data_IF_232856548489
#
_entry.id   IF_232856548489
#
_cell.length_a   1.000
_cell.length_b   1.000
_cell.length_c   1.000
_cell.angle_alpha   90.00
_cell.angle_beta   90.00
_cell.angle_gamma   90.00
#
_symmetry.space_group_name_H-M   'P 1'
#
loop_
_entity.id
_entity.type
_entity.pdbx_description
1 polymer ?
#
# COMPACT_ATOMS: atom_id res chain seq x y z
N UNK A 1 -32.53 5.54 -1.27
CA UNK A 1 -31.25 4.90 -1.78
C UNK A 1 -31.39 3.08 -1.48
N UNK A 2 -31.46 2.50 -2.44
CA UNK A 2 -31.27 1.12 -2.09
C UNK A 2 -29.70 0.48 -2.08
N UNK A 3 -29.18 0.03 -1.00
CA UNK A 3 -28.21 -0.39 -0.70
C UNK A 3 -27.09 -1.68 -1.91
N UNK A 4 -28.72 -2.46 -2.40
CA UNK A 4 -27.81 -3.69 -3.28
C UNK A 4 -27.81 -2.87 -4.54
N UNK A 5 -28.82 -1.91 -5.10
CA UNK A 5 -27.99 -1.07 -6.44
C UNK A 5 -27.40 -0.21 -6.23
N UNK A 6 -26.78 -0.23 -5.24
CA UNK A 6 -25.73 0.82 -5.37
C UNK A 6 -24.45 -0.43 -5.23
N UNK A 7 -24.69 -1.48 -4.75
CA UNK A 7 -22.77 -2.28 -4.78
C UNK A 7 -23.10 -2.87 -6.31
N UNK A 8 -24.57 -2.83 -6.97
CA UNK A 8 -23.95 -3.33 -8.25
C UNK A 8 -23.92 -2.53 -9.48
N UNK A 9 -23.88 -1.20 -8.87
CA UNK A 9 -23.86 0.28 -9.85
C UNK A 9 -22.29 -0.05 -9.80
N UNK A 10 -22.15 0.10 -8.54
CA UNK A 10 -19.92 0.16 -7.64
C UNK A 10 -19.45 -1.17 -8.77
N UNK A 11 -19.68 -2.09 -8.45
CA UNK A 11 -19.07 -3.60 -9.35
C UNK A 11 -19.27 -2.91 -11.18
N UNK A 12 -20.02 -2.52 -11.57
CA UNK A 12 -20.56 -2.64 -12.58
C UNK A 12 -19.16 -1.47 -13.56
N UNK A 13 -18.96 -0.06 -12.68
CA UNK A 13 -17.86 0.89 -13.00
C UNK A 13 -16.47 0.47 -12.43
N UNK A 14 -16.28 -0.71 -11.39
CA UNK A 14 -15.01 -1.33 -11.69
C UNK A 14 -14.70 -2.04 -12.85
N UNK A 15 -15.57 -3.09 -13.20
CA UNK A 15 -15.70 -3.60 -14.51
C UNK A 15 -15.19 -3.27 -15.36
N UNK A 16 -15.89 -1.77 -16.04
CA UNK A 16 -15.52 -0.53 -16.44
C UNK A 16 -14.25 -0.23 -16.29
N UNK A 17 -13.86 -0.10 -15.50
CA UNK A 17 -12.28 0.92 -15.47
C UNK A 17 -11.13 -0.63 -15.37
N UNK A 18 -11.58 -1.62 -14.81
CA UNK A 18 -10.72 -2.59 -15.78
C UNK A 18 -10.26 -2.64 -17.23
N UNK A 19 -11.50 -2.40 -18.31
CA UNK A 19 -11.48 -2.72 -19.55
C UNK A 19 -10.78 -0.70 -19.92
N UNK A 20 -11.08 0.26 -19.04
CA UNK A 20 -10.00 1.41 -19.29
C UNK A 20 -9.06 1.82 -19.28
N UNK A 21 -8.90 0.95 -17.70
CA UNK A 21 -7.45 0.94 -17.47
C UNK A 21 -6.13 -0.07 -18.93
N UNK A 22 -6.88 -1.04 -18.99
CA UNK A 22 -6.38 -1.94 -20.57
C UNK A 22 -6.44 -1.24 -21.66
N UNK A 23 -7.04 -0.15 -21.92
CA UNK A 23 -6.94 0.76 -23.30
C UNK A 23 -5.97 1.85 -22.81
N UNK A 24 -5.61 2.34 -21.67
CA UNK A 24 -4.93 2.68 -21.62
C UNK A 24 -3.31 2.02 -21.17
N UNK A 25 -3.15 0.90 -21.02
CA UNK A 25 -1.83 -0.07 -21.34
C UNK A 25 -1.70 0.19 -19.85
N UNK A 26 -2.38 0.68 -18.72
CA UNK A 26 -1.83 0.31 -17.58
C UNK A 26 -1.55 -0.82 -16.91
N UNK A 27 -0.75 -1.22 -15.83
CA UNK A 27 -0.82 -2.38 -15.67
C UNK A 27 -1.18 -2.73 -14.13
N UNK A 28 -1.24 -1.32 -13.43
CA UNK A 28 -1.78 -1.24 -11.70
C UNK A 28 -3.34 -0.33 -11.71
N UNK A 29 -4.25 -0.57 -11.24
CA UNK A 29 -5.52 0.12 -10.73
C UNK A 29 -5.24 0.49 -9.37
N UNK A 30 -5.70 1.78 -9.07
CA UNK A 30 -5.51 1.94 -7.34
C UNK A 30 -7.05 2.26 -7.14
N UNK A 31 -7.25 1.35 -5.91
CA UNK A 31 -8.35 1.71 -5.49
C UNK A 31 -8.96 1.55 -3.90
N UNK A 32 -10.15 1.70 -3.60
CA UNK A 32 -10.70 1.10 -1.96
C UNK A 32 -11.13 -0.28 -1.84
N UNK A 33 -11.08 -1.12 -0.81
CA UNK A 33 -12.08 -1.97 -0.60
C UNK A 33 -13.47 -1.57 -0.84
N UNK A 34 -14.02 -0.66 0.00
CA UNK A 34 -15.26 -0.84 0.84
C UNK A 34 -15.25 -0.96 2.02
N UNK A 35 -16.31 -0.20 2.68
CA UNK A 35 -16.24 0.03 4.59
C UNK A 35 -17.79 -1.04 5.05
N UNK A 36 -17.89 -2.35 4.77
CA UNK A 36 -18.85 -2.99 5.32
C UNK A 36 -18.44 -3.43 6.99
N UNK A 37 -17.02 -3.54 6.96
CA UNK A 37 -16.85 -3.73 8.28
C UNK A 37 -15.93 -2.83 9.44
N UNK A 38 -15.66 -1.91 8.71
CA UNK A 38 -14.99 -0.56 9.35
C UNK A 38 -15.45 -0.11 10.66
N UNK A 39 -16.81 -0.09 10.21
CA UNK A 39 -17.85 0.21 12.08
C UNK A 39 -17.53 -0.32 13.09
N UNK A 40 -17.14 -1.58 12.48
CA UNK A 40 -16.71 -2.85 13.74
C UNK A 40 -15.20 -3.41 14.26
N UNK A 41 -14.55 -2.17 13.79
CA UNK A 41 -13.26 -2.39 14.18
C UNK A 41 -12.59 -2.48 15.52
N UNK A 42 -13.12 -1.18 16.03
CA UNK A 42 -12.97 -0.56 17.51
C UNK A 42 -14.06 -1.75 18.48
N UNK A 43 -13.17 -2.85 19.25
CA UNK A 43 -14.10 -3.87 19.68
C UNK A 43 -14.98 -3.87 20.58
N UNK A 44 -15.26 -2.51 21.05
CA UNK A 44 -16.29 -2.25 22.03
C UNK A 44 -17.39 -1.69 21.49
N UNK A 45 -19.04 -1.49 21.36
CA UNK A 45 -19.68 -3.11 22.28
C UNK A 45 -18.93 -3.99 21.50
N UNK A 46 -18.85 -5.47 22.02
CA UNK A 46 -18.22 -6.76 21.58
C UNK A 46 -19.27 -7.76 20.51
N UNK A 47 -18.38 -7.85 19.51
CA UNK A 47 -18.98 -8.36 18.38
C UNK A 47 -19.81 -9.35 18.51
N UNK A 48 -20.76 -9.40 17.61
CA UNK A 48 -21.19 -10.88 17.72
C UNK A 48 -20.27 -11.99 17.06
N UNK A 49 -20.18 -13.43 17.59
CA UNK A 49 -19.52 -14.29 17.01
C UNK A 49 -19.81 -14.41 15.49
N UNK A 50 -18.83 -14.85 14.60
CA UNK A 50 -18.88 -15.02 13.23
C UNK A 50 -19.46 -13.74 12.38
N UNK A 51 -19.51 -12.66 12.66
CA UNK A 51 -19.89 -11.64 11.91
C UNK A 51 -18.26 -11.12 11.07
N UNK A 52 -17.23 -11.01 11.30
CA UNK A 52 -16.31 -10.63 10.93
C UNK A 52 -16.00 -11.93 9.65
N UNK A 53 -16.17 -13.03 10.05
CA UNK A 53 -15.93 -14.57 8.76
C UNK A 53 -17.59 -13.72 7.49
N UNK A 54 -18.59 -13.51 8.36
CA UNK A 54 -19.37 -13.02 7.07
C UNK A 54 -19.11 -12.47 6.53
N UNK A 55 -18.59 -11.04 6.91
CA UNK A 55 -18.00 -9.73 6.52
C UNK A 55 -17.30 -9.78 5.43
N UNK A 56 -16.06 -10.97 5.34
CA UNK A 56 -15.02 -11.50 4.68
C UNK A 56 -15.70 -12.12 3.71
N UNK A 57 -16.24 -13.07 3.58
CA UNK A 57 -17.14 -13.58 2.71
C UNK A 57 -18.06 -12.59 1.61
N UNK A 58 -18.96 -12.12 2.43
CA UNK A 58 -19.34 -10.49 1.36
C UNK A 58 -18.59 -9.92 0.65
N UNK A 59 -17.41 -9.67 1.25
CA UNK A 59 -16.39 -8.65 0.52
C UNK A 59 -15.70 -9.34 -0.79
N UNK A 60 -15.76 -10.79 -0.22
CA UNK A 60 -14.89 -11.73 -1.42
C UNK A 60 -15.76 -11.61 -2.59
N UNK A 61 -17.19 -12.29 -2.44
CA UNK A 61 -18.08 -12.25 -3.47
C UNK A 61 -18.60 -11.43 -4.10
N UNK A 62 -18.35 -9.56 -3.65
CA UNK A 62 -18.35 -8.74 -4.11
C UNK A 62 -17.11 -8.55 -4.98
N UNK A 63 -16.06 -9.02 -4.58
CA UNK A 63 -14.70 -8.58 -5.40
C UNK A 63 -14.53 -9.76 -6.25
N UNK A 64 -14.49 -10.50 -6.06
CA UNK A 64 -14.11 -11.78 -7.42
C UNK A 64 -14.69 -11.33 -8.92
N UNK A 65 -15.53 -11.59 -9.20
CA UNK A 65 -16.01 -10.85 -10.46
C UNK A 65 -15.25 -9.63 -10.78
N UNK A 66 -14.84 -8.73 -10.48
CA UNK A 66 -14.11 -7.63 -10.11
C UNK A 66 -12.68 -7.88 -10.60
N UNK A 67 -12.18 -8.79 -9.26
CA UNK A 67 -10.72 -9.31 -10.03
C UNK A 67 -10.61 -10.06 -11.13
N UNK A 68 -11.82 -10.83 -11.56
CA UNK A 68 -11.81 -11.94 -12.55
C UNK A 68 -12.01 -10.81 -13.77
N UNK A 69 -12.19 -9.44 -13.48
CA UNK A 69 -12.71 -8.87 -14.81
C UNK A 69 -10.87 -8.10 -15.22
N UNK A 70 -10.52 -8.32 -13.83
CA UNK A 70 -9.58 -6.95 -14.07
C UNK A 70 -8.16 -8.15 -14.73
N UNK A 71 -8.11 -9.04 -13.92
CA UNK A 71 -7.70 -10.57 -14.73
C UNK A 71 -6.70 -10.51 -16.13
N UNK A 72 -8.80 -11.02 -17.01
CA UNK A 72 -8.79 -10.54 -18.31
C UNK A 72 -8.10 -9.01 -18.68
N UNK A 73 -7.82 -8.28 -18.06
CA UNK A 73 -7.97 -7.08 -18.48
C UNK A 73 -5.88 -7.25 -18.66
N UNK A 74 -5.44 -8.14 -17.86
CA UNK A 74 -4.21 -7.96 -17.66
C UNK A 74 -3.69 -6.98 -16.47
N UNK A 75 -4.36 -6.61 -15.76
CA UNK A 75 -4.36 -5.03 -15.24
C UNK A 75 -4.81 -6.20 -13.44
N UNK A 76 -3.28 -5.32 -12.12
CA UNK A 76 -3.66 -5.43 -10.67
C UNK A 76 -4.35 -4.21 -10.29
N UNK A 77 -5.55 -5.14 -9.31
CA UNK A 77 -6.05 -4.53 -8.61
C UNK A 77 -5.23 -3.70 -7.22
N UNK A 78 -4.86 -2.60 -7.02
CA UNK A 78 -3.79 -1.87 -6.02
C UNK A 78 -4.86 -1.06 -5.21
N UNK A 79 -5.74 -2.28 -3.67
CA UNK A 79 -5.81 -1.71 -2.65
C UNK A 79 -5.10 -0.67 -1.65
N UNK A 80 -5.28 0.22 -1.40
CA UNK A 80 -4.64 1.26 -0.37
C UNK A 80 -5.37 0.41 0.60
N UNK A 81 -4.53 0.33 1.53
CA UNK A 81 -4.62 -0.06 2.91
C UNK A 81 -5.07 0.90 3.45
N UNK A 82 -6.47 1.57 4.01
CA UNK A 82 -6.99 2.77 4.55
C UNK A 82 -7.73 2.70 5.23
N UNK A 83 -7.73 3.34 6.79
CA UNK A 83 -8.69 3.44 7.75
C UNK A 83 -9.79 4.00 7.42
N UNK A 84 -10.76 3.92 7.64
CA UNK A 84 -12.18 3.45 7.31
C UNK A 84 -12.59 2.68 6.15
N UNK A 85 -12.06 1.85 5.57
CA UNK A 85 -11.78 1.51 4.77
C UNK A 85 -11.88 -0.79 5.36
N UNK A 86 -12.15 -1.44 4.76
CA UNK A 86 -12.21 -3.08 5.08
C UNK A 86 -10.91 -3.10 5.20
N UNK A 87 -9.95 -3.10 4.58
CA UNK A 87 -8.68 -3.26 4.06
C UNK A 87 -7.80 -1.87 4.24
N UNK A 88 -7.11 -2.35 5.84
CA UNK A 88 -6.77 -1.09 6.28
C UNK A 88 -5.30 -1.01 7.33
N UNK A 89 -5.09 -3.07 6.91
CA UNK A 89 -3.76 -3.25 7.65
C UNK A 89 -3.18 -4.81 6.89
N UNK A 90 -2.22 -5.20 7.20
CA UNK A 90 -1.76 -6.44 6.38
C UNK A 90 -2.65 -7.62 7.06
N UNK A 91 -3.30 -7.47 8.67
CA UNK A 91 -3.77 -8.54 8.97
C UNK A 91 -5.23 -8.91 7.91
N UNK A 92 -6.22 -7.52 8.09
CA UNK A 92 -7.37 -7.65 7.09
C UNK A 92 -7.24 -7.73 5.79
N UNK A 93 -6.32 -6.88 5.13
CA UNK A 93 -5.82 -8.02 3.33
C UNK A 93 -5.13 -9.57 3.44
N UNK A 94 -4.60 -9.78 4.56
CA UNK A 94 -4.16 -11.44 4.48
C UNK A 94 -5.92 -12.10 4.60
N UNK A 95 -6.35 -11.75 5.67
CA UNK A 95 -7.93 -12.48 5.47
C UNK A 95 -8.67 -12.11 4.23
N UNK A 96 -8.63 -11.34 3.33
CA UNK A 96 -9.54 -10.96 2.20
C UNK A 96 -8.47 -11.76 1.25
N UNK A 97 -7.26 -12.06 1.23
CA UNK A 97 -6.55 -12.79 0.18
C UNK A 97 -6.68 -14.12 0.10
N UNK A 98 -7.32 -14.53 1.56
CA UNK A 98 -7.32 -16.09 1.82
C UNK A 98 -9.00 -15.94 1.05
N UNK A 99 -10.37 -15.65 1.74
CA UNK A 99 -11.36 -15.39 0.98
C UNK A 99 -11.50 -14.94 -0.25
N UNK A 100 -10.69 -14.30 -1.51
CA UNK A 100 -10.69 -14.77 -2.77
C UNK A 100 -9.59 -16.04 -3.34
N UNK A 101 -9.55 -16.28 -2.47
CA UNK A 101 -8.29 -17.73 -2.93
C UNK A 101 -7.02 -17.27 -3.63
N UNK A 102 -6.22 -16.23 -2.72
CA UNK A 102 -5.01 -15.50 -3.23
C UNK A 102 -5.00 -15.15 -4.51
N UNK A 103 -6.25 -14.63 -5.12
CA UNK A 103 -6.50 -14.25 -6.49
C UNK A 103 -5.39 -13.33 -7.19
N UNK A 104 -4.73 -13.63 -8.27
CA UNK A 104 -3.04 -12.75 -8.36
C UNK A 104 -3.25 -11.82 -9.09
N UNK A 105 -4.70 -11.24 -9.17
CA UNK A 105 -5.06 -9.53 -9.02
C UNK A 105 -5.06 -8.60 -7.97
N UNK A 106 -5.24 -9.53 -6.63
CA UNK A 106 -5.50 -8.67 -5.24
C UNK A 106 -3.70 -8.52 -4.97
N UNK A 107 -3.57 -7.16 -4.97
CA UNK A 107 -2.69 -6.88 -4.81
C UNK A 107 -2.80 -5.03 -4.19
N UNK A 108 -1.66 -4.93 -3.31
CA UNK A 108 -1.99 -3.52 -2.37
C UNK A 108 -1.03 -1.94 -3.27
N UNK A 109 -1.60 -1.04 -2.86
CA UNK A 109 -1.21 -0.11 -3.08
C UNK A 109 -0.33 0.76 -1.89
N UNK A 110 0.63 0.54 -1.61
CA UNK A 110 1.50 0.68 -0.33
C UNK A 110 1.48 2.31 -0.20
N UNK A 111 0.95 2.98 0.83
CA UNK A 111 0.67 4.13 1.06
C UNK A 111 1.27 4.03 2.88
N UNK A 112 2.87 4.57 3.07
CA UNK A 112 3.54 4.58 4.08
C UNK A 112 2.56 5.89 5.45
N UNK A 113 1.76 6.62 4.87
CA UNK A 113 1.02 7.67 5.60
C UNK A 113 -0.11 7.41 6.35
N UNK A 114 -0.38 6.51 6.19
CA UNK A 114 -1.98 5.77 7.32
C UNK A 114 -1.50 4.53 7.91
N UNK A 115 -0.12 4.40 7.77
CA UNK A 115 0.77 3.54 8.68
C UNK A 115 1.38 3.90 9.53
N UNK A 116 1.59 5.31 9.97
CA UNK A 116 2.39 6.22 10.56
C UNK A 116 0.97 6.68 11.54
N UNK A 117 0.18 6.95 11.02
CA UNK A 117 -0.95 7.63 11.42
C UNK A 117 -1.53 6.26 12.62
N UNK A 118 -1.70 4.93 12.02
CA UNK A 118 -1.97 3.68 12.96
C UNK A 118 -0.91 3.21 13.69
N UNK A 119 0.60 3.96 13.98
CA UNK A 119 1.60 3.55 14.67
C UNK A 119 2.03 1.75 14.06
N UNK A 120 1.65 1.64 13.03
CA UNK A 120 2.42 -0.08 12.14
C UNK A 120 3.57 0.76 11.39
N UNK A 121 4.74 -0.20 12.15
CA UNK A 121 5.59 -0.53 10.88
C UNK A 121 5.88 -0.89 9.80
N UNK A 122 5.70 0.61 9.24
CA UNK A 122 5.37 0.75 7.67
C UNK A 122 6.43 -0.02 6.88
N UNK A 123 8.20 0.27 7.15
CA UNK A 123 9.10 -0.71 7.11
C UNK A 123 9.53 -2.51 6.91
N UNK A 124 8.98 -2.65 7.45
CA UNK A 124 8.62 -4.27 8.05
C UNK A 124 7.47 -4.50 6.89
N UNK A 125 6.13 -3.45 7.30
CA UNK A 125 5.42 -4.08 6.14
C UNK A 125 6.26 -4.11 4.60
N UNK A 126 6.89 -3.42 4.09
CA UNK A 126 7.63 -3.62 2.90
C UNK A 126 8.29 -4.78 2.67
N UNK A 127 9.05 -5.10 4.11
CA UNK A 127 10.10 -6.82 3.86
C UNK A 127 8.72 -7.97 3.59
N UNK A 128 7.07 -8.23 4.51
CA UNK A 128 6.47 -8.76 4.63
C UNK A 128 5.52 -9.45 3.37
N UNK A 129 5.28 -8.10 2.95
CA UNK A 129 4.38 -7.66 1.48
C UNK A 129 4.91 -7.24 -0.03
N UNK A 130 5.71 -7.23 0.37
CA UNK A 130 6.72 -6.67 -1.40
C UNK A 130 6.33 -7.57 -2.68
N UNK A 131 5.62 -8.87 -2.48
CA UNK A 131 5.39 -9.15 -3.56
C UNK A 131 3.76 -8.99 -3.97
N UNK A 132 3.25 -8.46 -3.19
CA UNK A 132 2.15 -7.96 -3.37
C UNK A 132 1.99 -6.82 -3.54
N UNK A 133 2.97 -5.95 -2.97
CA UNK A 133 3.10 -4.09 -3.69
C UNK A 133 3.54 -3.86 -5.14
N UNK A 134 2.19 -3.65 -6.00
CA UNK A 134 2.27 -2.78 -7.09
C UNK A 134 1.91 -1.53 -7.06
N UNK A 135 1.59 -0.52 -6.59
CA UNK A 135 1.59 0.64 -6.32
C UNK A 135 1.91 1.20 -5.33
N UNK A 136 2.51 2.20 -5.22
CA UNK A 136 3.07 3.20 -4.38
C UNK A 136 3.02 4.88 -4.39
N UNK A 137 1.96 5.27 -3.36
CA UNK A 137 1.65 6.49 -3.12
C UNK A 137 3.10 7.16 -2.16
N UNK A 138 3.86 7.97 -2.38
CA UNK A 138 4.77 8.99 -1.93
C UNK A 138 4.07 10.09 -0.79
N UNK A 139 3.48 9.90 0.59
CA UNK A 139 3.02 10.77 0.78
C UNK A 139 3.17 10.82 2.45
N UNK A 140 3.53 11.98 2.99
CA UNK A 140 4.00 12.47 3.98
C UNK A 140 3.14 12.42 5.47
N UNK A 141 3.56 12.06 6.58
CA UNK A 141 2.97 11.94 8.02
C UNK A 141 3.33 12.09 9.27
N UNK A 142 3.43 12.50 10.42
CA UNK A 142 3.68 12.35 11.43
C UNK A 142 3.12 12.16 12.68
N UNK A 143 3.53 11.53 13.27
CA UNK A 143 2.33 11.31 14.63
C UNK A 143 3.30 11.61 15.87
N UNK A 144 2.80 12.84 16.84
CA UNK A 144 3.55 13.09 17.79
C UNK A 144 2.70 12.86 19.23
N UNK A 145 2.57 11.85 19.55
CA UNK A 145 2.35 11.40 20.93
C UNK A 145 2.24 12.64 22.11
N UNK A 146 0.70 12.60 22.55
CA UNK A 146 0.64 14.06 23.54
C UNK A 146 -0.21 12.66 24.34
N UNK A 147 -0.42 13.38 25.74
CA UNK A 147 -1.97 12.99 27.23
C UNK A 147 -3.43 13.34 26.47
N UNK A 148 -3.43 13.84 25.51
CA UNK A 148 -5.07 14.05 25.50
C UNK A 148 -5.40 13.27 24.59
N UNK A 149 -4.92 12.64 23.09
CA UNK A 149 -5.36 12.18 22.18
C UNK A 149 -4.68 10.66 21.36
N UNK A 150 -5.33 9.86 20.95
CA UNK A 150 -4.52 8.59 20.08
C UNK A 150 -4.95 8.67 19.00
N UNK A 151 -4.53 7.45 18.54
CA UNK A 151 -4.65 7.24 16.64
C UNK A 151 -5.93 7.28 16.47
N UNK A 152 -6.49 7.19 17.15
CA UNK A 152 -7.98 7.81 16.17
C UNK A 152 -8.03 9.47 16.15
N UNK A 153 -7.30 10.00 16.60
CA UNK A 153 -7.54 11.29 16.07
C UNK A 153 -8.60 12.35 17.06
N UNK A 154 -9.94 11.78 17.07
CA UNK A 154 -10.82 12.46 17.83
C UNK A 154 -11.50 13.45 16.83
N UNK A 155 -12.28 14.44 17.61
CA UNK A 155 -12.82 15.37 16.74
C UNK A 155 -12.21 16.73 16.62
N UNK A 156 -10.53 16.59 16.64
CA UNK A 156 -9.93 17.80 16.64
C UNK A 156 -10.01 17.82 15.05
N UNK A 157 -9.71 19.16 14.49
CA UNK A 157 -8.81 19.84 13.90
C UNK A 157 -7.76 19.21 13.05
N UNK A 158 -7.92 18.56 11.75
CA UNK A 158 -6.03 18.03 11.48
C UNK A 158 -5.13 18.80 12.06
N UNK A 159 -4.93 19.75 12.00
CA UNK A 159 -3.82 20.69 12.97
C UNK A 159 -3.51 20.41 14.42
N UNK A 160 -4.27 19.96 14.97
CA UNK A 160 -4.63 19.64 16.02
C UNK A 160 -4.60 17.82 16.57
N UNK A 161 -4.56 17.40 15.45
CA UNK A 161 -4.45 15.78 15.78
C UNK A 161 -2.77 15.45 16.01
N UNK A 162 -2.91 14.31 17.29
CA UNK A 162 -1.54 13.81 17.11
C UNK A 162 -0.78 13.12 15.19
N UNK A 163 -1.95 12.28 14.70
CA UNK A 163 -1.61 12.14 13.45
C UNK A 163 -1.82 12.60 12.59
N UNK A 164 -1.05 13.41 11.53
CA UNK A 164 -1.40 14.45 10.71
C UNK A 164 -0.61 13.84 9.44
N UNK A 165 -1.40 14.36 7.99
CA UNK A 165 -0.49 14.26 7.00
C UNK A 165 0.27 15.55 6.79
N UNK A 166 1.53 15.26 6.07
CA UNK A 166 2.45 16.31 5.70
C UNK A 166 2.64 16.68 4.35
N UNK A 167 3.49 17.55 4.26
CA UNK A 167 4.32 18.25 2.96
C UNK A 167 5.17 16.45 2.95
N UNK A 168 5.90 16.21 1.81
CA UNK A 168 6.99 15.32 0.98
C UNK A 168 8.32 16.11 2.25
N UNK A 169 8.72 15.36 2.90
CA UNK A 169 9.71 15.82 4.18
C UNK A 169 9.66 16.73 5.15
N UNK A 170 8.52 17.07 5.67
CA UNK A 170 8.17 17.92 6.49
C UNK A 170 7.45 16.71 7.57
N UNK A 171 7.19 15.78 7.39
CA UNK A 171 7.00 14.43 8.23
C UNK A 171 8.09 13.86 8.76
N UNK A 172 7.31 12.59 9.19
CA UNK A 172 8.72 11.34 10.28
C UNK A 172 9.21 10.32 9.02
N UNK A 173 8.30 10.35 7.93
CA UNK A 173 8.61 8.89 7.18
C UNK A 173 10.31 8.89 6.54
N UNK A 174 10.90 7.93 6.63
CA UNK A 174 12.28 7.49 6.22
C UNK A 174 11.72 7.00 4.76
N UNK A 175 11.61 8.02 3.72
CA UNK A 175 11.30 7.82 2.48
C UNK A 175 12.60 7.10 2.03
N UNK A 176 13.85 7.33 2.15
CA UNK A 176 14.87 6.83 1.72
C UNK A 176 15.54 5.53 2.09
N UNK A 177 14.44 5.03 3.34
CA UNK A 177 14.98 3.84 3.61
C UNK A 177 13.49 2.68 2.92
N UNK A 178 12.43 3.39 2.67
CA UNK A 178 11.26 2.97 1.71
C UNK A 178 11.94 2.81 0.26
N UNK A 179 12.77 3.59 -0.36
CA UNK A 179 12.70 3.64 -1.83
C UNK A 179 14.32 2.42 -1.43
N UNK A 180 14.79 2.32 -0.58
CA UNK A 180 16.02 1.36 -0.43
C UNK A 180 15.48 -0.52 -0.12
N UNK A 181 14.52 0.10 0.36
CA UNK A 181 13.94 -1.57 0.22
C UNK A 181 12.96 -1.83 -1.19
N UNK A 182 12.27 -1.18 -1.67
CA UNK A 182 11.87 -1.24 -2.75
C UNK A 182 12.33 -1.67 -3.95
N UNK A 183 13.61 -0.56 -4.11
CA UNK A 183 14.48 -1.03 -5.11
C UNK A 183 15.09 -2.50 -4.91
N UNK A 184 15.90 -3.15 -3.83
CA UNK A 184 15.89 -4.19 -2.97
C UNK A 184 15.09 -5.26 -3.82
N UNK A 185 13.82 -4.99 -3.59
CA UNK A 185 12.84 -6.23 -3.74
C UNK A 185 12.52 -5.86 -5.39
N UNK A 186 13.17 -5.10 -6.56
CA UNK A 186 12.77 -4.79 -7.51
C UNK A 186 11.24 -4.35 -7.87
N UNK A 187 11.06 -3.35 -6.72
CA UNK A 187 10.72 -2.58 -7.35
C UNK A 187 9.99 -2.02 -8.63
N UNK A 188 9.03 -1.87 -9.73
CA UNK A 188 8.87 -1.66 -11.02
C UNK A 188 7.79 -0.43 -11.45
N UNK A 189 6.62 0.03 -10.13
CA UNK A 189 5.90 0.60 -10.52
C UNK A 189 5.74 2.12 -9.84
N UNK A 190 5.21 2.73 -10.47
CA UNK A 190 5.46 4.49 -10.11
C UNK A 190 5.69 4.52 -9.04
N UNK A 191 6.41 5.86 -8.60
CA UNK A 191 6.09 7.03 -6.87
C UNK A 191 5.07 7.60 -7.42
N UNK A 192 3.98 7.48 -6.59
CA UNK A 192 3.03 8.37 -7.64
C UNK A 192 2.94 9.79 -6.37
N UNK A 193 3.20 10.85 -6.32
CA UNK A 193 2.95 12.02 -4.95
C UNK A 193 1.60 12.21 -5.07
N UNK A 194 1.21 11.65 -3.46
CA UNK A 194 0.26 11.61 -3.25
C UNK A 194 0.03 13.14 -1.94
N UNK A 195 -0.37 14.17 -2.46
CA UNK A 195 -0.32 15.26 -1.31
C UNK A 195 -1.25 15.67 -0.27
N UNK A 196 -0.96 15.57 0.57
CA UNK A 196 -2.20 16.08 1.74
C UNK A 196 -1.28 16.77 2.93
N UNK A 197 -1.51 18.00 2.98
CA UNK A 197 -1.01 18.82 3.94
C UNK A 197 -1.75 20.08 5.13
N UNK A 198 -2.07 19.51 6.38
CA UNK A 198 -2.67 20.92 7.20
C UNK A 198 -2.37 21.96 7.27
N UNK A 199 -0.92 22.31 6.66
CA UNK A 199 0.17 23.49 7.37
C UNK A 199 0.84 24.50 6.21
N UNK A 200 0.79 23.59 5.03
CA UNK A 200 1.81 24.29 3.47
C UNK A 200 0.35 24.00 2.40
N UNK A 201 0.84 25.36 1.59
CA UNK A 201 0.08 25.60 0.68
C UNK A 201 0.22 24.32 -0.54
N UNK A 202 -0.88 23.63 -1.53
CA UNK A 202 -0.91 22.97 -2.09
C UNK A 202 0.11 22.86 -3.49
N UNK A 203 0.15 24.39 -3.65
CA UNK A 203 0.84 24.57 -5.09
C UNK A 203 2.43 24.57 -4.62
N UNK A 204 3.33 24.51 -3.31
CA UNK A 204 4.49 24.95 -3.10
C UNK A 204 4.49 22.94 -2.92
N UNK A 205 3.46 22.79 -2.26
CA UNK A 205 3.91 21.66 -1.30
C UNK A 205 3.83 20.41 -2.69
N UNK A 206 3.03 20.42 -3.91
CA UNK A 206 3.22 20.22 -4.95
C UNK A 206 4.85 20.16 -5.72
N UNK A 207 5.27 21.42 -6.02
CA UNK A 207 6.36 22.02 -6.83
C UNK A 207 7.55 20.68 -5.78
N UNK A 208 7.78 21.35 -4.40
CA UNK A 208 8.71 20.49 -3.67
C UNK A 208 8.97 19.03 -3.73
N UNK A 209 7.67 18.05 -3.54
CA UNK A 209 7.00 16.49 -3.33
C UNK A 209 7.68 16.41 -4.77
N UNK A 210 7.55 17.04 -6.17
CA UNK A 210 8.03 16.34 -7.12
C UNK A 210 9.66 16.07 -6.86
N UNK A 211 10.05 17.17 -6.84
CA UNK A 211 11.79 16.95 -6.64
C UNK A 211 12.13 16.23 -5.40
N UNK A 212 11.46 16.14 -4.44
CA UNK A 212 11.81 15.39 -2.78
C UNK A 212 11.75 14.12 -3.71
N UNK A 213 11.00 13.40 -4.31
CA UNK A 213 10.67 12.05 -4.98
C UNK A 213 11.72 11.62 -5.75
N UNK A 214 12.37 12.68 -6.80
CA UNK A 214 13.34 12.62 -7.66
C UNK A 214 14.90 12.60 -6.89
N UNK A 215 14.97 13.00 -5.65
CA UNK A 215 16.05 12.59 -4.84
C UNK A 215 16.11 11.39 -4.61
N UNK A 216 14.84 11.20 -3.68
CA UNK A 216 14.88 9.56 -3.64
C UNK A 216 15.43 8.16 -4.43
N UNK A 217 14.94 8.62 -5.84
CA UNK A 217 15.14 7.77 -6.73
C UNK A 217 16.70 7.13 -6.83
N UNK A 218 16.66 5.14 -6.56
CA UNK A 218 17.92 5.42 -6.21
C UNK A 218 18.03 4.42 -8.12
N UNK A 219 19.10 4.63 -8.80
CA UNK A 219 19.86 3.95 -9.86
C UNK A 219 20.31 2.57 -9.48
N UNK A 220 19.88 1.37 -9.70
CA UNK A 220 20.42 0.09 -8.87
C UNK A 220 21.41 -0.15 -10.25
N UNK A 221 22.26 -0.31 -9.27
CA UNK A 221 23.55 -1.62 -10.20
C UNK A 221 23.63 -2.80 -10.68
N UNK A 222 24.04 -3.25 -11.62
CA UNK A 222 24.16 -4.96 -12.41
C UNK A 222 25.72 -5.04 -11.69
N UNK A 223 26.37 -4.75 -10.90
CA UNK A 223 27.71 -4.63 -10.29
C UNK A 223 28.02 -4.87 -8.92
N UNK A 224 27.99 -6.03 -8.16
CA UNK A 224 28.33 -5.96 -6.78
C UNK A 224 29.90 -4.99 -6.93
N UNK A 225 30.32 -4.22 -5.70
CA UNK A 225 31.21 -4.09 -5.13
C UNK A 225 32.40 -4.94 -5.28
N UNK A 226 32.07 -6.26 -5.16
CA UNK A 226 32.96 -7.51 -4.87
C UNK A 226 33.10 -8.64 -6.47
N UNK A 227 32.48 -8.18 -7.29
CA UNK A 227 32.56 -8.74 -8.89
C UNK A 227 33.47 -8.58 -9.25
N UNK A 228 34.47 -8.09 -8.92
CA UNK A 228 35.71 -8.46 -9.22
C UNK A 228 36.72 -9.87 -9.15
N UNK A 229 36.30 -10.12 -7.81
CA UNK A 229 36.30 -11.23 -6.99
C UNK A 229 35.99 -12.67 -7.59
N UNK A 230 34.84 -12.26 -8.57
CA UNK A 230 33.90 -13.37 -9.23
C UNK A 230 34.53 -13.80 -10.23
N UNK A 231 36.01 -13.40 -11.00
CA UNK A 231 36.44 -13.98 -12.50
C UNK A 231 36.26 -15.19 -12.36
N UNK A 232 36.13 -16.19 -11.33
CA UNK A 232 36.84 -17.59 -11.94
C UNK A 232 35.80 -18.59 -11.16
N UNK A 233 34.62 -19.11 -11.80
CA UNK A 233 33.97 -19.57 -10.99
C UNK A 233 34.18 -21.48 -11.20
N UNK A 234 35.62 -21.85 -11.70
CA UNK A 234 36.25 -23.10 -11.82
C UNK A 234 36.42 -24.09 -10.49
N UNK A 235 35.73 -25.11 -10.75
CA UNK A 235 35.69 -26.22 -9.23
C UNK A 235 37.49 -26.22 -8.76
N UNK A 236 38.17 -26.32 -9.48
CA UNK A 236 39.28 -26.91 -9.54
C UNK A 236 40.34 -25.51 -8.47
N UNK A 237 40.22 -24.31 -9.01
CA UNK A 237 39.83 -22.97 -8.25
C UNK A 237 39.25 -22.59 -7.08
N UNK A 238 38.07 -22.93 -6.73
CA UNK A 238 37.71 -23.00 -5.62
C UNK A 238 37.97 -24.39 -4.15
N UNK A 239 39.13 -25.08 -4.95
CA UNK A 239 38.96 -26.33 -4.08
C UNK A 239 40.51 -25.72 -3.47
N UNK A 240 41.46 -25.02 -4.31
CA UNK A 240 42.45 -24.26 -3.83
C UNK A 240 42.41 -23.33 -2.96
N UNK A 241 41.30 -22.60 -3.29
CA UNK A 241 41.07 -21.41 -2.15
C UNK A 241 40.84 -22.21 -0.93
N UNK A 242 40.03 -22.82 -0.95
CA UNK A 242 39.37 -23.83 0.30
C UNK A 242 40.83 -24.78 1.23
N UNK A 243 42.11 -24.66 0.49
CA UNK A 243 42.94 -25.89 0.74
C UNK A 243 42.99 -27.00 0.46
N UNK A 244 42.02 -27.65 -0.63
CA UNK A 244 41.24 -29.02 -0.87
C UNK A 244 42.39 -29.58 -1.92
#
# INVERSE_FOLDING_TARGET
>A
DNPAERTQWAISQLKQAAIASQRLGLKAHATFSGALLWHTVYPWPQRPAGLVELGFNELAERWRPILDAFDRAGVDVCFELHPGEDLHDGASFERFLAAVDFHPRANILYDPSHFVLQQLDYLAFIDIYHERIKAFHVKDAEFNPNGRSGVYGGYQSWQQRPGRFRSLGDGQIDFKAIFSKLTQYGYQGWAVLEWECCLKHPEDGASEGAKFIEQQLIRPTDKCFDDFAAVNTELAFNRKLLGL
#
